data_IF_811540121257
#
_entry.id   IF_811540121257
#
_cell.length_a   1.000
_cell.length_b   1.000
_cell.length_c   1.000
_cell.angle_alpha   90.00
_cell.angle_beta   90.00
_cell.angle_gamma   90.00
#
_symmetry.space_group_name_H-M   'P 1'
#
loop_
_entity.id
_entity.type
_entity.pdbx_description
1 polymer ?
#
# COMPACT_ATOMS: atom_id res chain seq x y z
N UNK A 1 -33.01 58.87 68.35
CA UNK A 1 -34.03 58.37 69.02
C UNK A 1 -34.11 57.05 68.57
N UNK A 2 -33.44 56.33 69.62
CA UNK A 2 -33.04 54.57 69.63
C UNK A 2 -34.49 54.16 69.26
N UNK A 3 -34.04 52.67 68.68
CA UNK A 3 -34.83 51.92 69.38
C UNK A 3 -34.32 50.22 68.63
N UNK A 4 -34.04 49.27 69.08
CA UNK A 4 -33.46 48.27 68.76
C UNK A 4 -34.77 46.80 68.69
N UNK A 5 -34.75 46.07 68.19
CA UNK A 5 -35.26 44.48 68.45
C UNK A 5 -35.71 44.07 67.03
N UNK A 6 -34.82 42.58 66.23
CA UNK A 6 -34.83 41.62 67.22
C UNK A 6 -35.10 40.49 66.15
N UNK A 7 -33.89 39.58 66.53
CA UNK A 7 -34.14 38.32 66.03
C UNK A 7 -34.91 37.27 65.88
N UNK A 8 -34.75 37.22 64.07
CA UNK A 8 -34.93 35.36 64.49
C UNK A 8 -34.61 34.79 62.78
N UNK A 9 -33.34 33.90 62.93
CA UNK A 9 -32.95 32.88 62.22
C UNK A 9 -33.52 31.99 61.76
N UNK A 10 -34.09 31.66 60.61
CA UNK A 10 -34.61 30.62 59.87
C UNK A 10 -33.08 29.99 58.81
N UNK A 11 -32.91 29.34 59.31
CA UNK A 11 -31.81 28.31 58.26
C UNK A 11 -32.30 27.71 57.20
N UNK A 12 -31.35 28.09 56.12
CA UNK A 12 -31.91 27.61 54.67
C UNK A 12 -30.32 27.01 54.64
N UNK A 13 -30.68 25.51 54.72
CA UNK A 13 -29.72 24.76 54.27
C UNK A 13 -29.33 24.42 52.95
N UNK A 14 -27.99 25.12 52.48
CA UNK A 14 -27.67 24.87 51.14
C UNK A 14 -27.18 23.55 50.57
N UNK A 15 -28.32 23.10 50.16
CA UNK A 15 -27.62 22.41 48.95
C UNK A 15 -26.77 22.55 48.11
N UNK A 16 -25.83 21.69 48.33
CA UNK A 16 -24.55 22.45 47.51
C UNK A 16 -24.64 21.37 45.57
N UNK A 17 -25.29 21.96 44.73
CA UNK A 17 -25.17 21.20 43.73
C UNK A 17 -23.34 20.93 43.20
N UNK A 18 -23.03 20.15 43.49
CA UNK A 18 -21.89 19.78 42.97
C UNK A 18 -21.55 19.56 41.35
N UNK A 19 -20.18 19.37 41.07
CA UNK A 19 -19.67 19.38 39.57
C UNK A 19 -20.10 18.28 39.16
N UNK A 20 -20.77 18.51 37.94
CA UNK A 20 -21.57 17.48 36.86
C UNK A 20 -20.00 17.32 36.11
N UNK A 21 -18.96 16.08 36.61
CA UNK A 21 -18.11 15.56 35.63
C UNK A 21 -18.27 14.67 34.39
N UNK A 22 -18.63 15.23 33.61
CA UNK A 22 -19.00 14.52 31.86
C UNK A 22 -17.72 13.90 32.04
N UNK A 23 -17.82 12.91 32.20
CA UNK A 23 -16.75 11.37 31.57
C UNK A 23 -16.94 11.61 30.45
N UNK A 24 -15.96 11.33 29.40
CA UNK A 24 -16.09 11.53 27.65
C UNK A 24 -16.49 10.08 27.54
N UNK A 25 -17.31 10.30 26.80
CA UNK A 25 -18.41 8.96 25.95
C UNK A 25 -17.15 8.60 25.08
N UNK A 26 -16.70 7.31 25.91
CA UNK A 26 -16.02 6.61 24.50
C UNK A 26 -16.80 6.25 23.21
N UNK A 27 -16.63 7.20 21.99
CA UNK A 27 -17.41 6.78 21.20
C UNK A 27 -17.84 5.28 20.71
N UNK A 28 -18.25 4.33 20.42
CA UNK A 28 -18.11 2.93 20.16
C UNK A 28 -17.67 2.88 18.53
N UNK A 29 -16.93 2.36 18.25
CA UNK A 29 -16.05 2.02 16.70
C UNK A 29 -17.03 1.59 16.52
N UNK A 30 -17.49 1.68 15.53
CA UNK A 30 -18.66 0.96 14.57
C UNK A 30 -18.32 0.14 13.67
N UNK A 31 -16.90 -0.08 13.65
CA UNK A 31 -15.90 -0.50 12.85
C UNK A 31 -14.97 -1.68 13.44
N UNK A 32 -14.82 -2.96 12.85
CA UNK A 32 -14.25 -3.80 13.22
C UNK A 32 -12.65 -3.18 13.29
N UNK A 33 -12.15 -2.26 12.58
CA UNK A 33 -11.03 -1.26 12.91
C UNK A 33 -11.12 0.11 12.74
N UNK A 34 -10.54 0.28 13.73
CA UNK A 34 -10.39 1.79 14.52
C UNK A 34 -9.12 2.76 13.27
N UNK A 35 -8.79 3.66 13.78
CA UNK A 35 -7.58 4.44 13.16
C UNK A 35 -6.86 5.30 14.45
N UNK A 36 -5.45 5.61 13.78
CA UNK A 36 -4.57 6.62 13.96
C UNK A 36 -3.94 7.01 13.81
N UNK A 37 -3.75 8.47 13.73
CA UNK A 37 -3.37 9.55 13.29
C UNK A 37 -2.14 9.46 12.91
N UNK A 38 -1.46 9.74 11.65
CA UNK A 38 0.10 9.94 11.35
C UNK A 38 0.36 11.17 11.20
N UNK A 39 1.64 11.54 12.31
CA UNK A 39 1.79 12.99 12.89
C UNK A 39 2.16 13.56 11.34
N UNK A 40 1.91 14.80 10.61
CA UNK A 40 2.16 15.55 9.64
C UNK A 40 3.87 15.68 9.38
N UNK A 41 4.05 15.12 8.38
CA UNK A 41 5.79 15.26 7.71
C UNK A 41 6.41 13.87 8.56
N UNK A 42 6.34 12.96 9.03
CA UNK A 42 6.55 11.47 9.33
C UNK A 42 5.95 10.72 8.44
N UNK A 43 5.21 11.30 7.21
CA UNK A 43 4.10 10.59 6.44
C UNK A 43 4.32 11.50 4.61
N UNK A 44 4.76 11.03 3.52
CA UNK A 44 4.75 11.52 2.56
C UNK A 44 4.00 10.67 1.40
N UNK A 45 2.56 11.20 1.00
CA UNK A 45 2.14 10.47 -0.27
C UNK A 45 2.37 10.82 -1.82
N UNK A 46 3.46 10.19 -2.42
CA UNK A 46 3.91 10.39 -3.57
C UNK A 46 3.18 9.62 -4.87
N UNK A 47 3.18 10.76 -5.55
CA UNK A 47 3.25 10.18 -7.41
C UNK A 47 4.53 9.90 -7.92
N UNK A 48 4.42 8.47 -7.96
CA UNK A 48 5.29 8.01 -8.82
C UNK A 48 4.96 7.81 -10.53
N UNK A 49 5.51 8.74 -11.08
CA UNK A 49 5.67 8.51 -12.34
C UNK A 49 6.23 6.98 -13.30
N UNK A 50 5.23 6.01 -13.95
CA UNK A 50 5.50 5.41 -14.95
C UNK A 50 5.08 5.55 -16.38
N UNK A 51 5.85 4.69 -17.29
CA UNK A 51 6.07 5.14 -18.67
C UNK A 51 6.41 6.47 -19.29
N UNK A 52 7.40 7.09 -18.63
CA UNK A 52 7.74 8.32 -18.87
C UNK A 52 7.30 9.61 -18.29
N UNK A 53 6.13 9.42 -17.45
CA UNK A 53 4.76 10.60 -16.82
C UNK A 53 3.50 10.47 -17.51
N UNK A 54 3.18 9.14 -18.40
CA UNK A 54 1.89 9.45 -19.06
C UNK A 54 1.01 8.24 -17.80
N UNK A 55 1.33 7.64 -16.89
CA UNK A 55 0.76 7.10 -15.75
C UNK A 55 1.47 7.26 -14.64
N UNK A 56 0.77 7.23 -13.29
CA UNK A 56 1.82 7.32 -12.03
C UNK A 56 0.94 6.15 -11.00
N UNK A 57 1.79 6.03 -10.46
CA UNK A 57 1.45 4.86 -8.94
C UNK A 57 1.46 5.82 -7.81
N UNK A 58 0.20 5.48 -7.03
CA UNK A 58 0.66 5.96 -5.36
C UNK A 58 1.89 5.33 -4.74
N UNK A 59 2.66 5.77 -4.07
CA UNK A 59 3.41 5.33 -3.10
C UNK A 59 3.58 6.05 -1.55
N UNK A 60 3.06 5.30 -0.50
CA UNK A 60 3.22 6.56 1.14
C UNK A 60 4.21 5.68 1.63
N UNK A 61 5.31 6.59 1.88
CA UNK A 61 6.25 6.57 2.39
C UNK A 61 6.13 7.32 4.22
N UNK A 62 6.57 6.48 5.45
CA UNK A 62 6.31 6.74 6.20
C UNK A 62 8.12 6.47 7.05
N UNK A 63 8.17 7.53 8.09
CA UNK A 63 9.48 7.98 8.81
C UNK A 63 8.93 7.47 10.65
N UNK A 64 9.68 6.07 10.90
CA UNK A 64 9.56 5.54 12.28
C UNK A 64 10.23 5.84 12.73
N UNK A 65 11.37 5.86 12.74
CA UNK A 65 12.73 6.64 13.17
C UNK A 65 13.26 7.74 12.75
N UNK A 66 13.83 8.69 13.86
CA UNK A 66 14.60 9.93 12.79
C UNK A 66 15.79 9.99 12.53
N UNK A 67 16.91 8.79 12.98
CA UNK A 67 17.95 8.51 12.50
C UNK A 67 18.54 8.39 11.02
N UNK A 68 17.80 8.28 10.43
CA UNK A 68 17.84 8.34 9.03
C UNK A 68 16.43 8.79 8.42
N UNK A 69 16.86 9.93 7.79
CA UNK A 69 15.90 10.56 6.58
C UNK A 69 15.37 9.29 5.59
N UNK A 70 13.70 8.94 5.64
CA UNK A 70 12.90 7.77 4.16
C UNK A 70 13.35 8.57 2.98
N UNK A 71 13.08 9.86 2.93
CA UNK A 71 12.81 10.39 1.84
C UNK A 71 13.28 12.32 1.94
N UNK A 72 13.56 12.76 1.27
CA UNK A 72 14.15 14.08 1.16
C UNK A 72 13.22 14.92 -0.30
N UNK A 73 12.83 16.41 0.23
CA UNK A 73 11.95 16.73 -0.60
C UNK A 73 12.52 17.99 -1.35
N UNK A 74 12.68 18.17 -2.51
CA UNK A 74 13.25 19.30 -3.14
C UNK A 74 11.88 20.31 -3.82
N UNK A 75 12.72 21.68 -4.08
CA UNK A 75 11.55 22.52 -4.90
C UNK A 75 10.65 22.92 -4.17
N UNK A 76 9.19 23.60 -4.31
CA UNK A 76 8.24 24.69 -3.83
C UNK A 76 6.40 23.88 -4.56
N UNK A 77 6.98 24.13 -5.51
CA UNK A 77 5.48 23.82 -6.39
C UNK A 77 5.54 23.49 -7.84
N UNK A 78 5.22 22.47 -8.37
CA UNK A 78 5.00 21.44 -7.05
C UNK A 78 6.44 20.29 -6.50
N UNK A 79 6.25 20.14 -5.26
CA UNK A 79 7.51 19.44 -4.97
C UNK A 79 7.98 18.08 -5.47
N UNK A 80 9.24 17.76 -5.68
CA UNK A 80 9.61 16.45 -6.01
C UNK A 80 10.52 16.09 -4.49
N UNK A 81 9.94 14.37 -4.64
CA UNK A 81 10.48 13.28 -3.85
C UNK A 81 11.98 12.85 -4.02
N UNK A 82 13.02 12.85 -3.18
CA UNK A 82 13.83 12.14 -3.89
C UNK A 82 13.76 10.67 -2.48
N UNK A 83 13.35 9.70 -2.50
CA UNK A 83 13.44 8.54 -1.63
C UNK A 83 14.79 7.80 -1.56
N UNK A 84 15.14 8.07 -0.36
CA UNK A 84 16.60 7.87 0.64
C UNK A 84 16.10 6.50 0.97
N UNK A 85 15.19 5.45 1.11
CA UNK A 85 15.31 4.48 1.85
C UNK A 85 15.84 3.08 0.88
N UNK A 86 16.38 3.38 -0.28
CA UNK A 86 16.94 2.73 -1.36
C UNK A 86 18.45 3.02 -0.92
N UNK A 87 18.69 3.17 -0.69
CA UNK A 87 20.36 4.04 0.04
C UNK A 87 20.99 3.16 1.36
N UNK A 88 19.92 2.59 1.85
CA UNK A 88 19.93 1.80 3.53
C UNK A 88 19.35 1.00 3.64
N UNK A 89 19.65 0.14 4.58
CA UNK A 89 18.80 -0.93 5.18
C UNK A 89 17.54 -0.46 5.77
N UNK A 90 16.37 -0.18 5.75
CA UNK A 90 15.05 0.95 5.95
C UNK A 90 14.38 -0.10 7.09
N UNK A 91 15.06 -1.30 7.49
CA UNK A 91 14.09 -1.95 8.34
C UNK A 91 14.23 -1.18 10.00
N UNK A 92 12.65 -0.95 10.54
CA UNK A 92 12.08 -0.17 11.53
C UNK A 92 12.62 1.16 11.28
N UNK A 93 13.06 1.60 10.13
CA UNK A 93 13.10 3.13 10.19
C UNK A 93 12.31 3.62 9.51
N UNK A 94 12.16 2.99 7.64
CA UNK A 94 11.10 3.45 7.08
C UNK A 94 9.92 2.75 7.03
N UNK A 95 8.90 2.84 6.98
CA UNK A 95 7.31 2.12 6.58
C UNK A 95 6.97 2.44 5.11
N UNK A 96 6.02 1.71 3.90
CA UNK A 96 6.15 1.48 2.61
C UNK A 96 5.11 0.91 2.81
N UNK A 97 3.79 2.05 1.83
CA UNK A 97 2.44 1.33 1.06
C UNK A 97 2.47 1.45 -0.48
N UNK A 98 3.08 0.28 -1.13
CA UNK A 98 3.25 0.69 -2.39
C UNK A 98 2.05 0.23 -3.33
N UNK A 99 1.43 -0.50 -3.04
CA UNK A 99 0.44 -1.17 -3.74
C UNK A 99 -1.10 -1.14 -2.49
N UNK A 100 -2.59 -1.54 -3.55
CA UNK A 100 -3.71 -1.67 -2.58
C UNK A 100 -3.70 -1.99 -1.59
N UNK A 101 -3.03 -2.94 -1.79
CA UNK A 101 -3.07 -3.58 0.10
C UNK A 101 -2.36 -2.84 1.16
N UNK A 102 -1.55 -1.74 0.76
CA UNK A 102 -0.76 -1.01 1.82
C UNK A 102 -1.40 0.43 1.75
N UNK A 103 -2.58 0.66 1.20
CA UNK A 103 -3.40 1.77 1.67
C UNK A 103 -5.14 1.61 1.07
N UNK A 104 -5.75 2.40 2.05
CA UNK A 104 -7.19 2.38 1.26
C UNK A 104 -7.39 3.67 1.43
N UNK A 105 -8.83 3.98 1.17
CA UNK A 105 -9.88 4.98 1.60
C UNK A 105 -10.78 4.51 2.91
N UNK A 106 -10.62 6.22 3.89
CA UNK A 106 -11.42 5.87 4.91
C UNK A 106 -12.47 7.28 4.89
N UNK A 107 -13.60 7.01 5.13
CA UNK A 107 -14.87 7.74 4.79
C UNK A 107 -15.92 7.81 6.76
N UNK A 108 -15.58 8.79 7.15
CA UNK A 108 -16.46 8.54 8.45
C UNK A 108 -15.21 7.53 8.95
N UNK A 109 -16.27 6.69 9.74
CA UNK A 109 -16.22 5.13 10.09
C UNK A 109 -15.81 4.26 9.31
N UNK A 110 -16.15 4.00 8.23
CA UNK A 110 -16.19 3.19 7.23
C UNK A 110 -15.06 2.68 6.36
N UNK A 111 -14.26 1.91 6.15
CA UNK A 111 -13.02 1.16 5.47
C UNK A 111 -13.54 1.10 4.07
N UNK A 112 -13.50 1.73 3.25
CA UNK A 112 -14.08 1.70 1.60
C UNK A 112 -12.66 0.98 0.78
N UNK A 113 -12.23 0.23 1.39
CA UNK A 113 -11.34 -0.36 0.15
C UNK A 113 -11.58 -1.08 -0.75
N UNK A 114 -13.04 -1.72 -0.44
CA UNK A 114 -13.96 -3.34 -1.34
C UNK A 114 -14.85 -1.86 -2.03
N UNK A 115 -15.10 -0.76 -1.82
CA UNK A 115 -16.09 0.09 -2.71
C UNK A 115 -15.04 1.26 -3.94
N UNK A 116 -13.85 1.64 -2.86
CA UNK A 116 -13.37 2.87 -3.95
C UNK A 116 -11.82 2.52 -4.10
N UNK A 117 -11.39 2.55 -5.49
CA UNK A 117 -9.76 2.47 -6.01
C UNK A 117 -9.22 3.93 -5.89
N UNK A 118 -8.19 4.21 -5.15
CA UNK A 118 -7.21 4.91 -5.71
C UNK A 118 -6.72 5.07 -7.04
N UNK A 119 -6.70 6.41 -7.31
CA UNK A 119 -6.00 6.17 -8.97
C UNK A 119 -5.46 7.73 -8.63
N UNK A 120 -4.58 7.90 -9.59
CA UNK A 120 -3.76 8.80 -10.01
C UNK A 120 -3.87 9.29 -10.92
N UNK A 121 -4.55 10.15 -11.88
CA UNK A 121 -4.72 10.74 -13.07
C UNK A 121 -4.12 12.30 -13.59
N UNK A 122 -3.47 12.13 -14.29
CA UNK A 122 -3.07 14.16 -15.03
C UNK A 122 -4.07 14.95 -15.21
N UNK A 123 -4.44 15.75 -14.60
CA UNK A 123 -5.82 16.98 -14.98
C UNK A 123 -5.16 18.15 -14.32
N UNK A 124 -5.86 19.10 -15.41
CA UNK A 124 -5.37 20.87 -14.57
C UNK A 124 -4.18 20.81 -14.48
N UNK A 125 -3.08 20.36 -15.06
CA UNK A 125 -2.09 20.45 -15.38
C UNK A 125 -0.72 20.26 -13.98
N UNK A 126 -1.88 19.08 -13.06
CA UNK A 126 -1.17 18.36 -11.98
C UNK A 126 -1.46 16.83 -11.77
N UNK A 127 -0.90 16.18 -11.33
CA UNK A 127 -1.03 15.21 -10.86
C UNK A 127 -2.44 14.62 -9.61
N UNK A 128 -3.46 14.63 -10.01
CA UNK A 128 -4.63 14.36 -8.86
C UNK A 128 -5.33 12.90 -8.62
N UNK A 129 -4.93 12.73 -6.92
CA UNK A 129 -5.30 11.72 -6.47
C UNK A 129 -6.88 11.45 -6.59
N UNK A 130 -7.49 11.06 -6.85
CA UNK A 130 -9.13 10.40 -6.91
C UNK A 130 -9.07 9.14 -6.31
N UNK A 131 -10.20 8.80 -5.88
CA UNK A 131 -10.80 7.96 -5.59
C UNK A 131 -12.13 7.57 -6.40
N UNK A 132 -12.18 6.29 -6.99
CA UNK A 132 -13.41 5.95 -8.01
C UNK A 132 -13.62 4.95 -7.36
N UNK A 133 -15.51 5.18 -7.30
CA UNK A 133 -16.53 3.99 -6.74
C UNK A 133 -16.73 2.51 -8.00
N UNK A 134 -16.39 1.56 -7.51
CA UNK A 134 -15.69 0.58 -8.12
C UNK A 134 -17.23 -0.19 -8.41
N UNK A 135 -18.27 0.28 -8.10
CA UNK A 135 -19.44 -0.75 -8.43
C UNK A 135 -20.33 0.81 -9.25
N UNK A 136 -19.85 2.25 -9.26
CA UNK A 136 -20.22 2.94 -10.33
C UNK A 136 -19.51 3.72 -10.78
N UNK A 137 -18.39 3.41 -11.57
CA UNK A 137 -17.53 4.38 -12.13
C UNK A 137 -18.10 5.43 -12.96
N UNK A 138 -19.44 5.49 -13.43
CA UNK A 138 -19.55 7.12 -14.21
C UNK A 138 -20.00 7.97 -13.01
N UNK A 139 -20.11 7.96 -11.56
CA UNK A 139 -19.81 8.79 -10.59
C UNK A 139 -18.78 9.39 -10.72
N UNK A 140 -19.15 11.29 -10.20
CA UNK A 140 -17.79 11.74 -10.45
C UNK A 140 -16.93 10.99 -9.02
N UNK A 141 -15.73 10.87 -9.52
CA UNK A 141 -14.69 10.71 -8.32
C UNK A 141 -14.37 11.92 -7.30
N UNK A 142 -14.10 11.06 -6.21
CA UNK A 142 -13.40 11.91 -4.97
C UNK A 142 -12.43 12.42 -4.84
N UNK A 143 -12.02 13.42 -4.70
CA UNK A 143 -10.73 14.35 -5.26
C UNK A 143 -10.16 14.53 -3.45
N UNK A 144 -9.06 13.45 -3.43
CA UNK A 144 -7.96 13.27 -2.20
C UNK A 144 -6.79 14.46 -2.17
N UNK A 145 -6.44 14.78 -2.88
CA UNK A 145 -5.31 15.73 -3.16
C UNK A 145 -4.70 15.85 -4.39
N UNK A 146 -3.63 16.90 -4.66
CA UNK A 146 -3.56 16.96 -5.47
C UNK A 146 -1.46 17.62 -5.44
N UNK A 147 -0.31 17.02 -7.12
CA UNK A 147 1.15 17.81 -6.92
C UNK A 147 1.08 19.05 -6.59
N UNK A 148 0.03 19.94 -6.89
CA UNK A 148 -0.12 21.50 -7.19
C UNK A 148 0.54 21.92 -8.41
N UNK A 149 0.63 20.66 -9.26
CA UNK A 149 1.76 21.03 -10.89
C UNK A 149 2.54 19.25 -11.11
N UNK A 150 3.13 19.82 -12.49
CA UNK A 150 3.53 18.85 -13.26
C UNK A 150 4.97 19.25 -13.11
N UNK A 151 5.74 17.79 -13.05
CA UNK A 151 7.38 18.43 -12.86
C UNK A 151 8.13 17.20 -13.49
N UNK A 152 9.22 16.64 -13.64
CA UNK A 152 10.42 15.49 -13.56
C UNK A 152 10.04 14.72 -11.89
N UNK A 153 9.97 13.39 -12.25
CA UNK A 153 10.26 12.65 -11.18
C UNK A 153 9.32 12.98 -10.22
N UNK A 154 9.11 12.05 -9.10
CA UNK A 154 8.33 11.37 -8.17
C UNK A 154 8.04 12.99 -7.65
N UNK A 155 6.34 12.98 -7.28
CA UNK A 155 5.62 14.26 -7.04
C UNK A 155 5.02 14.39 -5.99
N UNK A 156 5.17 14.82 -4.52
CA UNK A 156 4.63 14.90 -3.40
C UNK A 156 3.11 15.61 -3.99
N UNK A 157 1.90 14.17 -2.84
CA UNK A 157 0.50 14.92 -3.72
C UNK A 157 0.30 15.46 -2.15
N UNK A 158 -0.11 16.45 -2.23
CA UNK A 158 -0.51 17.10 -1.09
C UNK A 158 -1.86 17.05 -0.81
N UNK A 159 -2.57 16.20 0.18
CA UNK A 159 -3.91 16.11 0.93
C UNK A 159 -4.59 17.72 0.62
N UNK A 160 -5.71 17.75 0.13
CA UNK A 160 -6.95 18.33 0.21
C UNK A 160 -7.26 18.66 1.17
N UNK A 161 -7.81 20.12 1.70
CA UNK A 161 -8.28 20.64 3.15
C UNK A 161 -9.69 19.03 3.90
N UNK A 162 -9.15 18.83 5.19
CA UNK A 162 -9.87 17.94 6.03
C UNK A 162 -9.36 15.89 5.48
N UNK A 163 -8.93 15.84 4.79
CA UNK A 163 -8.00 14.84 4.65
C UNK A 163 -7.00 14.47 5.60
N UNK A 164 -6.47 13.47 5.86
CA UNK A 164 -5.82 12.92 6.81
C UNK A 164 -4.73 11.66 6.25
N UNK A 165 -3.78 11.57 6.71
CA UNK A 165 -3.49 9.82 6.57
C UNK A 165 -3.25 9.63 7.68
N UNK A 166 -3.68 8.25 7.84
CA UNK A 166 -3.89 7.48 9.72
C UNK A 166 -3.42 6.35 9.18
N UNK A 167 -2.89 5.21 10.47
CA UNK A 167 -2.70 4.00 10.53
C UNK A 167 -4.13 3.15 11.22
N UNK A 168 -4.56 1.90 10.33
CA UNK A 168 -5.46 0.99 10.44
C UNK A 168 -5.11 0.21 12.18
N UNK A 169 -6.34 0.51 12.97
CA UNK A 169 -5.96 -0.47 14.70
C UNK A 169 -6.65 -1.75 14.60
N UNK A 170 -6.69 -2.48 15.48
CA UNK A 170 -6.93 -3.64 15.56
C UNK A 170 -6.96 -3.96 17.52
N UNK A 171 -8.05 -3.69 17.84
CA UNK A 171 -7.95 -3.57 19.22
C UNK A 171 -6.72 -3.01 20.13
N UNK A 172 -6.33 -1.88 19.58
CA UNK A 172 -5.78 -1.07 20.10
C UNK A 172 -3.88 -1.22 19.68
N UNK A 173 -3.89 -2.41 18.80
CA UNK A 173 -2.71 -2.15 17.75
C UNK A 173 -2.95 -2.10 17.18
N UNK A 174 -1.79 -0.90 16.08
CA UNK A 174 -1.54 -0.28 15.23
C UNK A 174 -1.05 -1.37 14.05
N UNK A 175 -0.83 -1.01 12.75
CA UNK A 175 -1.25 -2.17 11.46
C UNK A 175 -0.36 -1.66 10.67
N UNK A 176 0.09 -2.31 9.40
CA UNK A 176 0.54 -1.23 8.35
C UNK A 176 0.28 -0.59 7.63
N UNK A 177 -1.04 -1.21 7.42
CA UNK A 177 -2.37 -0.15 6.13
C UNK A 177 -2.55 1.28 6.82
N UNK A 178 -2.37 1.68 5.51
CA UNK A 178 -2.47 3.43 5.79
C UNK A 178 -3.89 3.70 5.25
N UNK A 179 -4.55 4.37 5.92
CA UNK A 179 -6.17 5.16 5.56
C UNK A 179 -5.71 6.25 4.85
N UNK A 180 -6.49 6.66 3.14
CA UNK A 180 -6.49 8.32 2.97
C UNK A 180 -7.44 8.60 3.62
N UNK A 181 -7.87 9.03 4.99
CA UNK A 181 -8.64 9.44 5.26
C UNK A 181 -9.41 10.74 5.90
N UNK A 182 -10.64 10.70 6.09
CA UNK A 182 -11.70 12.01 5.67
C UNK A 182 -13.25 11.64 6.85
N UNK A 183 -12.80 12.50 7.88
CA UNK A 183 -14.13 12.18 8.73
C UNK A 183 -15.85 12.72 8.09
N UNK A 184 -15.80 13.37 6.96
CA UNK A 184 -17.12 13.50 6.01
C UNK A 184 -17.51 12.17 5.51
N UNK A 185 -18.92 11.31 5.90
CA UNK A 185 -19.18 10.58 5.10
C UNK A 185 -19.57 10.62 3.67
N UNK A 186 -19.48 9.26 3.14
CA UNK A 186 -19.58 9.33 1.59
C UNK A 186 -20.05 10.29 0.37
N UNK A 187 -21.21 10.20 1.25
CA UNK A 187 -22.69 10.48 0.58
C UNK A 187 -22.59 12.09 0.42
N UNK A 188 -21.73 13.11 1.83
CA UNK A 188 -21.50 14.12 1.72
C UNK A 188 -20.43 14.50 0.92
N UNK A 189 -19.17 13.58 0.86
CA UNK A 189 -17.71 13.99 -0.15
C UNK A 189 -18.43 14.26 -1.13
N UNK A 190 -19.29 13.03 -1.95
CA UNK A 190 -20.22 12.79 -3.17
C UNK A 190 -20.74 13.91 -3.74
N UNK A 191 -21.88 14.61 -2.67
CA UNK A 191 -22.38 15.58 -2.66
C UNK A 191 -22.03 17.03 -3.06
N UNK A 192 -20.66 17.12 -2.33
CA UNK A 192 -19.58 18.09 -2.49
C UNK A 192 -18.70 18.22 -3.68
N UNK A 193 -18.68 16.85 -4.38
CA UNK A 193 -17.81 16.98 -5.75
C UNK A 193 -18.26 17.04 -6.77
N UNK A 194 -17.86 18.00 -7.40
CA UNK A 194 -17.92 18.61 -8.66
C UNK A 194 -18.51 17.88 -9.68
N UNK A 195 -19.74 18.07 -10.48
CA UNK A 195 -20.42 16.92 -11.40
C UNK A 195 -19.46 16.89 -12.70
N UNK A 196 -18.65 15.70 -12.85
CA UNK A 196 -18.26 15.71 -13.94
C UNK A 196 -19.54 15.44 -15.04
N UNK A 197 -19.64 16.98 -15.71
CA UNK A 197 -20.92 16.77 -16.46
C UNK A 197 -19.98 15.77 -17.78
N UNK A 198 -20.39 14.77 -18.24
CA UNK A 198 -20.36 14.19 -19.42
C UNK A 198 -20.85 14.96 -20.03
N UNK A 199 -20.07 15.91 -21.10
CA UNK A 199 -20.67 16.46 -22.45
C UNK A 199 -21.07 14.97 -23.39
N UNK A 200 -21.90 14.39 -23.01
CA UNK A 200 -22.57 13.96 -23.85
C UNK A 200 -22.73 14.73 -25.53
N UNK A 201 -21.37 14.17 -26.38
CA UNK A 201 -21.81 14.91 -27.41
C UNK A 201 -23.08 14.44 -28.39
N UNK A 202 -23.92 15.65 -28.46
CA UNK A 202 -25.01 15.31 -28.69
C UNK A 202 -25.61 14.63 -29.58
N UNK A 203 -25.90 12.96 -30.43
CA UNK A 203 -25.88 12.60 -31.64
C UNK A 203 -26.43 13.89 -32.85
N UNK A 204 -25.12 14.20 -33.41
CA UNK A 204 -25.22 14.86 -34.67
C UNK A 204 -26.58 14.47 -35.70
N UNK A 205 -27.61 14.93 -35.59
CA UNK A 205 -28.69 14.86 -36.52
C UNK A 205 -27.84 14.40 -37.85
N UNK A 206 -27.55 12.93 -38.56
CA UNK A 206 -27.35 13.00 -39.46
C UNK A 206 -28.39 13.17 -40.85
N UNK A 207 -28.67 14.51 -41.62
CA UNK A 207 -29.57 14.68 -42.38
C UNK A 207 -29.13 13.68 -43.40
N UNK A 208 -30.36 12.76 -43.31
CA UNK A 208 -30.05 11.56 -44.85
C UNK A 208 -29.96 12.45 -46.34
N UNK A 209 -29.00 12.69 -46.47
CA UNK A 209 -28.61 13.11 -48.00
C UNK A 209 -28.54 11.78 -48.92
N UNK A 210 -29.32 11.36 -49.87
CA UNK A 210 -29.26 10.33 -51.04
C UNK A 210 -28.14 10.50 -51.27
N UNK A 211 -27.43 9.20 -51.30
CA UNK A 211 -26.20 9.14 -52.55
C UNK A 211 -26.94 7.76 -53.34
N UNK A 212 -26.79 8.55 -54.84
CA UNK A 212 -26.81 7.22 -55.94
C UNK A 212 -25.41 6.39 -56.05
N UNK A 213 -26.54 5.25 -55.59
CA UNK A 213 -25.70 3.88 -56.18
C UNK A 213 -24.61 4.12 -57.73
N UNK A 214 -23.09 3.81 -57.18
CA UNK A 214 -22.53 3.04 -58.50
C UNK A 214 -21.79 2.14 -57.94
N UNK A 215 -22.42 1.12 -59.10
CA UNK A 215 -22.24 -0.29 -58.82
C UNK A 215 -20.89 -0.60 -58.59
N UNK A 216 -19.95 -1.71 -58.00
CA UNK A 216 -18.72 -2.36 -58.45
C UNK A 216 -18.97 -3.31 -58.50
N UNK A 217 -18.58 -4.38 -59.88
CA UNK A 217 -18.61 -5.51 -59.72
C UNK A 217 -17.31 -6.30 -59.31
N UNK A 218 -17.21 -6.85 -58.34
CA UNK A 218 -16.59 -7.70 -58.19
C UNK A 218 -16.51 -8.83 -56.70
N UNK A 219 -17.04 -10.19 -57.15
CA UNK A 219 -16.98 -11.07 -56.71
C UNK A 219 -15.80 -11.29 -55.40
N UNK A 220 -15.75 -10.82 -54.24
CA UNK A 220 -14.82 -11.87 -53.48
C UNK A 220 -15.44 -11.56 -52.42
N UNK A 221 -16.12 -12.68 -51.68
CA UNK A 221 -16.62 -13.07 -50.23
C UNK A 221 -15.21 -12.44 -49.41
N UNK A 222 -15.23 -11.97 -48.42
CA UNK A 222 -14.39 -11.42 -47.49
C UNK A 222 -14.77 -12.40 -46.37
N UNK A 223 -14.09 -13.65 -46.27
CA UNK A 223 -14.05 -14.88 -44.91
C UNK A 223 -13.16 -13.96 -43.56
N UNK A 224 -14.14 -13.57 -42.90
CA UNK A 224 -14.14 -13.50 -41.11
C UNK A 224 -12.88 -14.76 -40.80
N UNK A 225 -11.79 -14.73 -40.78
CA UNK A 225 -11.80 -15.87 -39.91
C UNK A 225 -11.41 -15.89 -38.23
N UNK A 226 -12.64 -16.54 -37.92
CA UNK A 226 -12.32 -16.71 -36.25
C UNK A 226 -11.49 -18.03 -36.14
N UNK A 227 -10.51 -17.49 -35.56
CA UNK A 227 -9.33 -19.11 -35.01
C UNK A 227 -10.67 -20.01 -34.03
N UNK A 228 -10.73 -20.95 -34.16
CA UNK A 228 -11.34 -21.87 -33.40
C UNK A 228 -10.70 -22.13 -31.45
N UNK A 229 -11.62 -21.80 -30.79
CA UNK A 229 -11.56 -21.67 -29.31
C UNK A 229 -10.91 -23.44 -28.69
N UNK A 230 -9.27 -23.19 -28.69
CA UNK A 230 -8.36 -24.60 -27.83
C UNK A 230 -9.00 -24.91 -26.29
N UNK A 231 -10.03 -26.01 -25.56
CA UNK A 231 -10.29 -26.14 -24.41
C UNK A 231 -8.77 -26.97 -24.24
N UNK A 232 -7.51 -26.09 -23.14
CA UNK A 232 -6.95 -27.23 -22.70
C UNK A 232 -7.25 -28.51 -21.56
N UNK A 233 -8.01 -29.14 -22.21
CA UNK A 233 -8.29 -30.44 -20.72
C UNK A 233 -6.51 -31.15 -21.01
N UNK A 234 -5.89 -30.48 -20.10
CA UNK A 234 -4.75 -31.32 -19.45
C UNK A 234 -5.69 -32.28 -18.38
N UNK A 235 -5.42 -33.87 -18.41
CA UNK A 235 -6.38 -34.99 -17.82
C UNK A 235 -4.89 -35.78 -17.62
N UNK A 236 -4.12 -35.72 -16.54
CA UNK A 236 -3.04 -36.70 -16.44
C UNK A 236 -3.68 -38.37 -16.60
N UNK A 237 -2.97 -39.03 -17.33
CA UNK A 237 -3.19 -40.28 -16.80
C UNK A 237 -3.24 -41.52 -16.11
N UNK A 238 -4.12 -42.03 -15.40
CA UNK A 238 -4.53 -43.20 -15.15
C UNK A 238 -3.56 -44.46 -15.62
N UNK A 239 -2.39 -44.57 -15.31
CA UNK A 239 -1.70 -46.22 -15.71
C UNK A 239 -2.30 -46.84 -14.48
N UNK A 240 -2.71 -47.92 -14.84
CA UNK A 240 -3.25 -49.57 -14.18
C UNK A 240 -1.84 -49.63 -12.94
N UNK A 241 -1.98 -49.48 -11.85
CA UNK A 241 -1.48 -50.28 -11.34
C UNK A 241 -1.74 -51.19 -9.95
N UNK A 242 -1.69 -52.89 -9.98
CA UNK A 242 -2.13 -53.33 -9.07
C UNK A 242 -2.78 -53.14 -7.75
N UNK A 243 -3.90 -53.66 -7.32
CA UNK A 243 -4.67 -53.74 -6.38
C UNK A 243 -3.20 -54.88 -5.20
N UNK A 244 -3.03 -53.85 -3.84
CA UNK A 244 -2.45 -54.16 -2.83
C UNK A 244 -3.17 -54.61 -1.79
N UNK A 245 -3.61 -55.78 -1.47
CA UNK A 245 -4.41 -55.95 -0.25
C UNK A 245 -4.46 -55.13 1.16
N UNK A 246 -5.59 -54.75 1.55
CA UNK A 246 -5.26 -54.37 3.09
C UNK A 246 -5.09 -55.12 4.18
N UNK A 247 -3.90 -55.14 4.57
CA UNK A 247 -3.79 -55.55 6.56
C UNK A 247 -4.57 -54.84 7.28
N UNK A 248 -5.42 -55.25 7.95
CA UNK A 248 -6.16 -54.53 9.10
C UNK A 248 -5.03 -53.92 10.23
N UNK A 249 -5.80 -53.02 11.20
CA UNK A 249 -5.27 -52.40 12.25
C UNK A 249 -4.51 -52.86 13.25
N UNK A 250 -3.96 -52.66 13.92
CA UNK A 250 -4.25 -52.81 15.91
C UNK A 250 -4.47 -51.20 16.82
N UNK A 251 -5.40 -51.87 17.48
CA UNK A 251 -5.89 -50.97 18.98
C UNK A 251 -4.73 -50.09 19.50
N UNK A 252 -5.45 -49.18 20.13
CA UNK A 252 -4.54 -47.99 20.89
C UNK A 252 -4.03 -48.71 22.43
N UNK A 253 -2.96 -48.06 22.53
CA UNK A 253 -2.05 -48.04 23.69
C UNK A 253 -1.28 -47.02 24.32
N UNK A 254 -2.46 -46.25 25.06
CA UNK A 254 -1.77 -46.16 26.55
C UNK A 254 -0.90 -44.53 26.62
N UNK A 255 -1.59 -44.08 28.03
CA UNK A 255 -1.16 -42.82 28.13
C UNK A 255 0.46 -42.79 29.28
N UNK A 256 0.53 -40.60 29.51
CA UNK A 256 1.94 -40.82 30.36
C UNK A 256 2.79 -39.79 30.07
N UNK A 257 3.56 -39.05 30.86
CA UNK A 257 3.42 -37.75 31.38
C UNK A 257 3.03 -36.56 31.37
N UNK A 258 1.60 -35.55 32.10
CA UNK A 258 2.20 -34.60 32.34
C UNK A 258 3.12 -34.04 33.40
N UNK A 259 4.20 -33.11 33.38
CA UNK A 259 4.87 -32.42 34.37
C UNK A 259 5.50 -31.04 33.74
N UNK A 260 5.47 -29.96 34.23
CA UNK A 260 4.31 -29.33 35.47
C UNK A 260 4.32 -27.86 34.86
N UNK A 261 3.21 -27.61 35.43
CA UNK A 261 3.21 -26.00 35.12
C UNK A 261 4.41 -24.76 35.68
N UNK A 262 4.67 -23.59 34.95
CA UNK A 262 5.62 -22.45 35.71
C UNK A 262 4.31 -21.83 35.37
N UNK A 263 4.05 -20.57 36.37
CA UNK A 263 2.66 -20.01 36.94
C UNK A 263 2.81 -18.99 36.35
N UNK A 264 3.38 -18.68 35.39
CA UNK A 264 3.63 -17.39 34.42
C UNK A 264 3.40 -17.24 33.28
N UNK A 265 2.60 -18.29 32.30
CA UNK A 265 1.58 -17.92 31.08
C UNK A 265 0.15 -18.08 31.03
N UNK A 266 -0.51 -17.23 31.03
CA UNK A 266 -1.76 -16.84 30.65
C UNK A 266 -2.08 -18.48 29.62
N UNK A 267 -3.53 -18.51 30.00
CA UNK A 267 -3.83 -20.22 28.90
C UNK A 267 -4.68 -18.86 28.08
N UNK A 268 -4.76 -19.25 26.56
CA UNK A 268 -5.48 -18.73 25.62
C UNK A 268 -6.37 -19.94 25.02
N UNK A 269 -7.13 -19.53 25.27
CA UNK A 269 -8.77 -20.35 25.19
C UNK A 269 -9.05 -20.94 23.55
N UNK A 270 -8.86 -22.44 23.48
CA UNK A 270 -9.29 -22.81 22.62
C UNK A 270 -10.62 -22.96 22.00
N UNK A 271 -10.66 -21.90 20.83
CA UNK A 271 -11.96 -21.94 20.09
C UNK A 271 -11.71 -21.79 18.85
N UNK A 272 -12.24 -22.80 18.03
CA UNK A 272 -12.21 -22.91 16.46
C UNK A 272 -13.37 -21.72 15.91
N UNK A 273 -12.31 -21.28 15.08
CA UNK A 273 -13.59 -20.30 13.98
C UNK A 273 -13.81 -21.38 13.12
N UNK A 274 -14.98 -21.12 12.70
CA UNK A 274 -15.47 -21.98 11.79
C UNK A 274 -14.92 -21.54 10.27
N UNK A 275 -14.34 -22.21 9.49
CA UNK A 275 -13.92 -21.75 7.92
C UNK A 275 -14.34 -23.30 7.08
N UNK A 276 -15.17 -22.26 6.49
CA UNK A 276 -16.19 -23.27 5.17
C UNK A 276 -15.34 -22.89 3.54
N UNK A 277 -14.21 -24.23 3.57
CA UNK A 277 -13.57 -23.98 2.14
C UNK A 277 -12.37 -24.76 2.25
N UNK A 278 -12.77 -26.11 1.48
CA UNK A 278 -11.69 -27.14 1.46
C UNK A 278 -10.73 -26.85 0.10
N UNK A 279 -9.38 -27.14 0.25
CA UNK A 279 -8.27 -27.91 0.21
C UNK A 279 -6.98 -27.97 -0.02
N UNK A 280 -6.40 -29.03 0.30
CA UNK A 280 -4.97 -29.48 0.08
C UNK A 280 -4.54 -28.49 0.97
N UNK A 281 -3.82 -29.14 2.44
CA UNK A 281 -2.84 -29.67 3.26
C UNK A 281 -1.51 -28.75 2.94
N UNK A 282 -1.16 -28.19 4.15
CA UNK A 282 0.02 -27.75 3.49
C UNK A 282 0.68 -27.16 5.41
N UNK A 283 1.44 -27.86 6.27
CA UNK A 283 1.81 -27.70 7.42
C UNK A 283 2.82 -26.93 7.62
N UNK A 284 2.37 -25.39 7.84
CA UNK A 284 3.24 -24.50 7.99
C UNK A 284 4.44 -24.38 9.14
N UNK A 285 5.51 -25.42 9.22
CA UNK A 285 6.69 -25.16 9.90
C UNK A 285 6.97 -23.91 10.56
N UNK A 286 6.88 -23.09 12.00
CA UNK A 286 7.46 -21.93 11.98
C UNK A 286 8.97 -21.95 11.55
N UNK A 287 9.35 -21.57 10.67
CA UNK A 287 11.11 -21.16 10.29
C UNK A 287 11.37 -20.15 11.28
N UNK A 288 12.55 -20.32 11.88
CA UNK A 288 13.88 -19.46 12.42
C UNK A 288 13.95 -18.94 11.56
N UNK A 289 14.63 -17.35 12.67
CA UNK A 289 14.41 -16.10 11.71
C UNK A 289 15.94 -16.00 10.93
N UNK A 290 15.85 -15.80 9.66
CA UNK A 290 17.57 -16.10 9.05
C UNK A 290 17.17 -15.57 7.28
N UNK A 291 16.09 -16.50 6.95
CA UNK A 291 15.84 -15.63 5.50
C UNK A 291 14.24 -15.31 4.78
N UNK A 292 14.92 -14.42 4.43
CA UNK A 292 13.74 -13.88 3.22
C UNK A 292 13.31 -14.26 3.07
N UNK A 293 11.92 -15.29 2.24
CA UNK A 293 11.46 -15.94 1.29
C UNK A 293 11.96 -15.23 -0.63
N UNK A 294 11.89 -15.44 -1.20
CA UNK A 294 12.51 -15.14 -2.74
C UNK A 294 10.77 -14.47 -3.04
N UNK A 295 10.50 -13.49 -3.13
CA UNK A 295 9.01 -12.49 -4.01
C UNK A 295 8.39 -13.37 -4.75
N UNK A 296 7.05 -13.61 -4.66
CA UNK A 296 7.03 -13.91 -5.85
C UNK A 296 6.51 -13.74 -7.05
N UNK A 297 6.63 -14.67 -7.85
CA UNK A 297 6.96 -14.40 -9.39
C UNK A 297 6.55 -13.29 -10.37
N UNK A 298 5.22 -12.79 -9.79
CA UNK A 298 4.76 -11.49 -10.34
C UNK A 298 4.53 -10.45 -9.05
N UNK A 299 5.31 -10.17 -7.92
CA UNK A 299 5.32 -8.78 -7.01
C UNK A 299 6.32 -7.98 -8.03
N UNK A 300 5.67 -6.71 -8.44
CA UNK A 300 6.62 -5.27 -8.55
C UNK A 300 7.43 -5.56 -7.51
N UNK A 301 8.73 -5.28 -7.64
CA UNK A 301 9.52 -4.91 -6.55
C UNK A 301 9.81 -3.83 -6.39
N UNK A 302 10.42 -3.35 -4.54
CA UNK A 302 10.02 -1.95 -4.08
C UNK A 302 10.59 -0.77 -4.44
N UNK A 303 11.75 -1.59 -5.68
CA UNK A 303 12.56 -0.11 -6.37
C UNK A 303 11.79 -0.12 -7.35
N UNK A 304 11.13 -1.35 -8.51
CA UNK A 304 10.15 -0.72 -9.32
C UNK A 304 8.83 0.02 -9.07
N UNK A 305 8.24 -0.45 -7.93
CA UNK A 305 7.03 0.31 -7.31
C UNK A 305 7.03 2.00 -7.46
N UNK A 306 8.47 2.52 -6.75
CA UNK A 306 8.85 3.65 -6.82
C UNK A 306 9.59 4.05 -8.47
N UNK A 307 9.14 3.35 -9.27
CA UNK A 307 9.86 4.05 -10.56
C UNK A 307 11.11 3.36 -11.28
N UNK A 308 11.98 2.89 -10.41
CA UNK A 308 13.19 2.79 -10.51
C UNK A 308 13.38 1.08 -11.13
N UNK A 309 14.29 1.57 -12.02
CA UNK A 309 14.70 0.33 -13.11
C UNK A 309 15.98 0.02 -12.82
N UNK A 310 17.01 0.46 -12.65
CA UNK A 310 18.07 -0.15 -12.47
C UNK A 310 18.89 -0.18 -11.15
N UNK A 311 19.41 -0.95 -10.56
CA UNK A 311 20.09 -0.88 -9.34
C UNK A 311 22.06 -1.55 -9.37
N UNK A 312 22.65 -0.09 -8.65
CA UNK A 312 24.33 -0.68 -8.76
C UNK A 312 24.62 -1.68 -7.72
N UNK A 313 25.16 -2.65 -8.01
CA UNK A 313 25.93 -3.67 -6.92
C UNK A 313 26.86 -4.36 -7.23
N UNK A 314 27.91 -3.96 -6.04
CA UNK A 314 29.66 -4.00 -6.14
C UNK A 314 29.87 -5.90 -5.58
N UNK A 315 30.46 -6.19 -5.81
CA UNK A 315 30.97 -7.37 -5.35
C UNK A 315 32.18 -7.01 -4.55
N UNK A 316 31.78 -6.65 -3.37
CA UNK A 316 32.65 -6.56 -1.94
C UNK A 316 33.30 -7.38 -0.80
N UNK A 317 33.68 -8.39 -1.07
CA UNK A 317 33.24 -9.47 0.03
C UNK A 317 34.71 -9.53 1.33
N UNK A 318 36.21 -9.22 0.67
CA UNK A 318 36.56 -8.34 1.56
C UNK A 318 36.50 -7.29 2.15
N UNK A 319 37.33 -6.90 3.64
CA UNK A 319 36.97 -6.16 4.09
C UNK A 319 37.32 -4.82 3.88
N UNK A 320 38.59 -4.97 2.98
CA UNK A 320 39.33 -3.87 2.11
C UNK A 320 38.36 -3.38 1.50
N UNK A 321 37.74 -4.07 0.21
CA UNK A 321 36.93 -3.57 -0.31
C UNK A 321 35.30 -3.11 -0.31
N UNK A 322 34.94 -3.13 1.09
CA UNK A 322 33.78 -2.91 1.69
C UNK A 322 34.25 -1.51 2.30
N UNK A 323 35.29 -1.53 2.91
CA UNK A 323 35.51 0.34 2.99
C UNK A 323 36.21 1.19 2.81
N UNK A 324 36.35 0.80 1.52
CA UNK A 324 36.76 1.36 -0.09
C UNK A 324 35.43 1.71 -0.39
N UNK A 325 34.38 1.09 -0.22
CA UNK A 325 33.07 1.00 -1.14
C UNK A 325 32.53 1.92 -0.17
N UNK A 326 32.60 1.97 0.88
CA UNK A 326 31.90 2.78 2.19
C UNK A 326 32.65 4.17 2.13
N UNK A 327 33.96 4.30 1.87
CA UNK A 327 34.30 5.34 1.71
C UNK A 327 34.44 6.48 0.45
N UNK A 328 33.19 6.08 -0.50
CA UNK A 328 32.24 6.33 -1.73
C UNK A 328 31.18 6.49 -1.28
N UNK A 329 30.23 5.40 -0.93
CA UNK A 329 29.17 5.57 -0.68
C UNK A 329 29.03 4.69 1.29
N UNK A 330 28.96 5.17 2.14
CA UNK A 330 28.97 5.40 3.07
C UNK A 330 27.44 4.28 3.39
N UNK A 331 26.20 4.69 2.64
CA UNK A 331 25.17 3.64 3.09
C UNK A 331 24.99 2.86 2.25
N UNK A 332 25.93 1.82 1.49
CA UNK A 332 25.90 0.85 0.94
C UNK A 332 25.46 -0.18 1.75
N UNK A 333 24.86 -1.19 1.47
CA UNK A 333 24.49 -2.44 2.44
C UNK A 333 24.27 -3.27 1.58
N UNK A 334 24.42 -4.61 2.40
CA UNK A 334 24.41 -6.15 1.73
C UNK A 334 23.17 -6.33 1.50
N UNK A 335 23.48 -6.70 0.43
CA UNK A 335 22.42 -7.42 -0.89
C UNK A 335 22.36 -9.06 -1.02
N UNK A 336 21.39 -9.40 -1.50
CA UNK A 336 21.52 -10.99 -2.61
C UNK A 336 21.23 -10.37 -4.28
N UNK A 337 21.82 -10.57 -5.43
CA UNK A 337 21.20 -11.18 -6.41
C UNK A 337 21.48 -12.66 -7.02
N UNK A 338 20.08 -13.18 -7.31
CA UNK A 338 20.22 -14.53 -7.70
C UNK A 338 21.24 -15.32 -6.16
N UNK A 339 21.89 -16.41 -6.18
CA UNK A 339 22.72 -16.83 -5.01
C UNK A 339 24.33 -16.16 -4.68
N UNK A 340 24.36 -14.57 -4.92
CA UNK A 340 25.87 -14.10 -4.63
C UNK A 340 25.45 -12.97 -4.13
N UNK A 341 25.93 -13.16 -2.49
CA UNK A 341 26.01 -11.92 -1.55
C UNK A 341 27.01 -10.46 -2.65
N UNK A 342 26.00 -9.85 -2.31
CA UNK A 342 26.88 -8.48 -2.91
C UNK A 342 26.47 -7.29 -1.72
N UNK A 343 26.73 -5.89 -2.41
CA UNK A 343 26.38 -4.45 -1.91
C UNK A 343 25.64 -3.78 -2.75
N UNK A 344 24.70 -3.13 -2.14
CA UNK A 344 23.73 -2.49 -2.78
C UNK A 344 24.49 -1.32 -2.67
N UNK A 345 25.01 -0.45 -3.51
CA UNK A 345 25.27 0.84 -3.99
C UNK A 345 24.40 1.84 -3.98
N UNK A 346 23.38 1.58 -5.04
CA UNK A 346 22.71 2.77 -4.99
C UNK A 346 21.26 1.91 -6.38
N UNK A 347 20.03 2.86 -6.50
CA UNK A 347 18.98 2.67 -7.48
C UNK A 347 18.27 3.36 -7.66
N UNK A 348 17.96 3.74 -9.41
CA UNK A 348 17.99 4.69 -10.16
C UNK A 348 16.76 4.39 -11.10
N UNK A 349 16.06 5.54 -11.77
CA UNK A 349 15.31 5.27 -12.54
C UNK A 349 15.88 5.31 -14.12
N UNK A 350 16.89 6.04 -14.04
CA UNK A 350 17.68 5.73 -15.18
C UNK A 350 18.54 5.48 -15.51
N UNK A 351 18.84 4.73 -16.61
CA UNK A 351 20.32 3.98 -16.76
C UNK A 351 21.26 4.69 -16.78
N UNK A 352 21.32 6.19 -17.10
CA UNK A 352 22.81 6.84 -17.26
C UNK A 352 23.17 7.17 -15.81
N UNK A 353 22.35 7.35 -14.77
CA UNK A 353 22.32 7.72 -13.51
C UNK A 353 23.40 6.38 -12.66
N UNK A 354 22.76 5.32 -13.00
CA UNK A 354 23.02 4.14 -12.74
C UNK A 354 24.91 4.04 -13.23
N UNK A 355 25.09 4.16 -14.61
CA UNK A 355 26.17 4.33 -15.54
C UNK A 355 26.91 5.38 -14.26
N UNK A 356 26.86 6.71 -14.30
CA UNK A 356 28.02 7.16 -13.58
C UNK A 356 28.46 6.88 -12.96
N UNK A 357 27.38 6.39 -11.62
CA UNK A 357 27.70 5.41 -10.36
C UNK A 357 28.73 4.83 -10.38
N UNK A 358 28.41 4.36 -11.95
CA UNK A 358 29.69 2.66 -11.92
C UNK A 358 30.25 3.14 -11.94
N UNK A 359 30.70 4.21 -13.06
CA UNK A 359 32.08 4.67 -13.36
C UNK A 359 32.90 5.10 -12.22
N UNK A 360 32.52 5.90 -11.56
CA UNK A 360 32.60 6.42 -9.96
C UNK A 360 33.27 5.15 -9.27
N UNK A 361 32.86 4.16 -9.17
CA UNK A 361 32.75 3.14 -8.16
C UNK A 361 33.85 2.19 -8.94
N UNK A 362 34.20 1.98 -10.23
CA UNK A 362 35.08 1.12 -11.13
C UNK A 362 36.46 1.95 -10.88
N UNK A 363 36.75 3.54 -10.82
CA UNK A 363 37.87 3.96 -10.65
C UNK A 363 38.48 3.52 -8.82
N UNK A 364 37.72 3.28 -8.23
CA UNK A 364 38.41 2.64 -6.73
C UNK A 364 38.89 1.12 -7.00
N UNK A 365 38.57 0.49 -8.27
CA UNK A 365 39.27 -0.89 -7.98
C UNK A 365 37.75 -1.82 -7.50
N UNK A 366 36.59 -1.55 -7.81
CA UNK A 366 35.34 -2.27 -7.33
C UNK A 366 34.90 -2.78 -8.68
N UNK A 367 34.37 -3.94 -8.41
CA UNK A 367 33.46 -4.91 -9.83
C UNK A 367 32.53 -4.38 -9.44
N UNK A 368 31.56 -3.76 -10.06
CA UNK A 368 30.54 -2.79 -10.20
C UNK A 368 29.33 -3.53 -11.14
N UNK A 369 28.44 -3.54 -10.99
CA UNK A 369 27.54 -4.38 -11.80
C UNK A 369 26.25 -3.69 -11.44
N UNK A 370 25.56 -3.45 -12.53
CA UNK A 370 24.12 -2.51 -13.30
C UNK A 370 23.27 -3.76 -13.70
N UNK A 371 22.23 -3.98 -12.29
CA UNK A 371 21.34 -5.15 -12.47
C UNK A 371 20.20 -4.48 -12.52
N UNK A 372 18.93 -4.66 -14.02
CA UNK A 372 17.95 -4.30 -13.96
C UNK A 372 17.20 -5.22 -12.84
N UNK A 373 16.46 -3.70 -11.87
CA UNK A 373 14.87 -4.18 -10.85
C UNK A 373 13.97 -5.17 -11.91
N UNK A 374 13.89 -6.45 -10.98
CA UNK A 374 12.90 -7.25 -11.63
C UNK A 374 11.38 -7.34 -10.50
#
# INVERSE_FOLDING_TARGET
MNIRAGLTALGVSMATLGPISFAPIAQANSGLFGTQDLTPGDVVAIAVPLAGGEAYNLVILEQLDQNRACWREQGGSPTVIDPLLLQFDFTGICGRSTDSNGYSLRLGEQDMAWRYRLQLVQERGAVVLKAFDVENPGRSPIEVGDTGGLAQGMLKINLNPGWRMAKRTYEGKTLGHIYLANERPRDQLVAAAPRQEWVATAPTTYTSSKITEKSVSGSETIQIFVPPYQETTSRPNETLVAAITVPAAPEPIVSLPSNPSNPNVLPVPQRSIPTYSSSNTGVIRLEEPGQQPPPPPNSVSLAQSLGLRYRVVVDAQTPEQKERLKAVIPDAFHTWVGDRRMMQAGAFAAEFEAQDLQMRLRETGLAVQIVPVQ
#
